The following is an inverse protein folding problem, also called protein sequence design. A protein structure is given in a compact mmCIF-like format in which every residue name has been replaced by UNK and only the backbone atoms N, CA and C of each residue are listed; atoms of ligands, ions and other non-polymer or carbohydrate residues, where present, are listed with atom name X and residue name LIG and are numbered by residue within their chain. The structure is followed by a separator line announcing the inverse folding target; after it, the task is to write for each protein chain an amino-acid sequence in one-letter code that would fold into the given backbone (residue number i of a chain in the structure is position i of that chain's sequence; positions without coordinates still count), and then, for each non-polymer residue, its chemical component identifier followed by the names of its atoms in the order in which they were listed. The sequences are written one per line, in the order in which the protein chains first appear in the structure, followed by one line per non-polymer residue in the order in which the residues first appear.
data_IF_839787688565
#
_entry.id   IF_839787688565
#
_cell.length_a   1.000
_cell.length_b   1.000
_cell.length_c   1.000
_cell.angle_alpha   90.00
_cell.angle_beta   90.00
_cell.angle_gamma   90.00
#
_symmetry.space_group_name_H-M   'P 1'
#
loop_
_entity.id
_entity.type
_entity.pdbx_description
1 polymer ?
#
# COMPACT_ATOMS: atom_id res chain seq x y z
N UNK A 1 -9.42 5.62 -4.47
CA UNK A 1 -10.94 5.60 -4.50
C UNK A 1 -11.35 5.62 -2.92
N UNK A 2 -11.02 4.29 -2.15
CA UNK A 2 -11.72 4.01 -1.04
C UNK A 2 -11.35 4.85 0.26
N UNK A 3 -9.90 5.47 0.18
CA UNK A 3 -9.53 6.85 0.87
C UNK A 3 -10.53 7.62 0.42
N UNK A 4 -10.29 8.51 -0.44
CA UNK A 4 -10.98 9.86 -1.25
C UNK A 4 -12.61 9.81 -0.55
N UNK A 5 -13.22 8.32 -1.12
CA UNK A 5 -14.31 8.43 -0.19
C UNK A 5 -14.68 8.81 1.39
N UNK A 6 -13.59 8.35 1.96
CA UNK A 6 -13.76 8.43 3.81
C UNK A 6 -13.05 9.45 4.05
N UNK A 7 -12.86 10.42 3.12
CA UNK A 7 -12.25 12.00 3.33
C UNK A 7 -13.02 12.58 2.83
N UNK A 8 -14.36 12.33 2.05
CA UNK A 8 -14.99 13.27 1.99
C UNK A 8 -15.00 13.76 0.35
N UNK A 9 -13.57 13.75 -0.31
CA UNK A 9 -13.12 13.71 -1.38
C UNK A 9 -13.68 13.32 -2.62
N UNK A 10 -15.20 14.37 -2.96
CA UNK A 10 -15.78 14.03 -4.25
C UNK A 10 -15.70 15.07 -4.85
N UNK A 11 -15.72 14.70 -6.37
CA UNK A 11 -15.45 13.46 -7.04
C UNK A 11 -13.91 12.62 -6.98
N UNK A 12 -13.56 11.50 -6.68
CA UNK A 12 -12.32 10.73 -6.44
C UNK A 12 -11.42 10.92 -7.05
N UNK A 13 -10.26 11.32 -7.07
CA UNK A 13 -9.03 11.58 -7.64
C UNK A 13 -8.96 10.39 -9.08
N UNK A 14 -9.38 9.36 -8.62
CA UNK A 14 -9.30 8.51 -9.97
C UNK A 14 -10.38 8.34 -10.81
N UNK A 15 -11.55 9.26 -10.65
CA UNK A 15 -12.32 9.70 -11.54
C UNK A 15 -12.57 10.55 -11.98
N UNK A 16 -11.46 11.83 -11.51
CA UNK A 16 -11.75 12.81 -12.61
C UNK A 16 -10.28 12.89 -13.85
N UNK A 17 -9.40 12.05 -13.48
CA UNK A 17 -8.24 12.28 -14.75
C UNK A 17 -8.31 10.66 -15.10
N UNK A 18 -8.77 10.87 -16.72
CA UNK A 18 -9.24 10.00 -17.41
C UNK A 18 -7.34 8.90 -17.75
N UNK A 19 -6.58 9.46 -17.23
CA UNK A 19 -5.00 9.24 -17.10
C UNK A 19 -5.04 6.96 -16.21
N UNK A 20 -5.85 7.47 -15.18
CA UNK A 20 -5.58 6.41 -14.21
C UNK A 20 -6.55 5.71 -15.14
N UNK A 21 -7.30 5.67 -15.17
CA UNK A 21 -8.23 4.61 -15.82
C UNK A 21 -7.66 3.83 -17.24
N UNK A 22 -7.14 4.86 -17.71
CA UNK A 22 -6.30 4.58 -19.21
C UNK A 22 -5.11 3.32 -18.69
N UNK A 23 -4.27 4.14 -17.67
CA UNK A 23 -3.05 3.40 -17.56
C UNK A 23 -3.52 1.97 -16.69
N UNK A 24 -4.55 1.99 -15.98
CA UNK A 24 -4.86 0.51 -15.26
C UNK A 24 -5.43 -0.03 -16.35
N UNK A 25 -6.43 0.09 -17.45
CA UNK A 25 -6.91 -0.81 -18.93
C UNK A 25 -5.45 -1.75 -19.20
N UNK A 26 -4.61 -0.75 -19.86
CA UNK A 26 -3.36 -0.81 -20.73
C UNK A 26 -2.54 -1.88 -20.06
N UNK A 27 -2.48 -1.90 -18.53
CA UNK A 27 -1.91 -2.60 -17.80
C UNK A 27 -2.45 -3.93 -17.50
N UNK A 28 -3.58 -3.88 -17.62
CA UNK A 28 -4.48 -5.07 -17.11
C UNK A 28 -4.43 -6.25 -18.94
N UNK A 29 -4.54 -5.15 -19.86
CA UNK A 29 -4.61 -6.07 -21.16
C UNK A 29 -3.16 -6.37 -21.40
N UNK A 30 -1.79 -5.77 -21.07
CA UNK A 30 -0.48 -5.99 -21.03
C UNK A 30 0.16 -7.51 -20.14
N UNK A 31 -0.92 -7.16 -18.78
CA UNK A 31 -0.82 -8.50 -17.93
C UNK A 31 -1.82 -10.08 -18.29
N UNK A 32 -3.20 -9.87 -19.37
CA UNK A 32 -3.36 -11.08 -20.04
C UNK A 32 -2.62 -11.55 -21.30
N UNK A 33 -2.19 -10.49 -22.16
CA UNK A 33 -1.26 -11.33 -23.18
C UNK A 33 0.03 -11.85 -22.74
N UNK A 34 0.63 -11.48 -21.52
CA UNK A 34 1.90 -11.77 -21.31
C UNK A 34 1.80 -13.06 -20.56
N UNK A 35 0.43 -13.82 -19.47
CA UNK A 35 0.49 -14.60 -18.30
C UNK A 35 0.87 -15.24 -18.48
N UNK A 36 1.27 -16.54 -19.51
CA UNK A 36 1.94 -17.47 -19.33
C UNK A 36 4.02 -17.15 -19.23
N UNK A 37 4.39 -15.96 -19.34
CA UNK A 37 5.87 -15.69 -18.98
C UNK A 37 5.58 -15.28 -17.22
N UNK A 38 4.04 -14.99 -16.62
CA UNK A 38 3.83 -13.77 -15.34
C UNK A 38 4.33 -14.85 -14.44
N UNK A 39 4.04 -16.25 -15.17
CA UNK A 39 3.71 -17.37 -13.51
C UNK A 39 5.16 -17.74 -13.43
N UNK A 40 6.38 -17.61 -14.12
CA UNK A 40 7.66 -17.66 -13.48
C UNK A 40 8.01 -16.22 -12.96
N UNK A 41 7.22 -15.13 -13.17
CA UNK A 41 7.89 -13.94 -11.89
C UNK A 41 7.05 -13.65 -11.16
N UNK A 42 7.09 -14.72 -10.14
CA UNK A 42 6.24 -14.75 -8.08
C UNK A 42 7.24 -13.73 -7.39
N UNK A 43 8.57 -13.70 -8.10
CA UNK A 43 9.51 -13.26 -6.81
C UNK A 43 9.38 -11.58 -7.63
N UNK A 44 9.73 -11.11 -8.89
CA UNK A 44 9.32 -9.42 -8.96
C UNK A 44 7.71 -9.15 -8.96
N UNK A 45 7.10 -10.08 -8.84
CA UNK A 45 5.16 -9.57 -8.95
C UNK A 45 5.28 -9.06 -6.79
N UNK A 46 6.27 -9.50 -6.46
CA UNK A 46 6.12 -9.43 -4.61
C UNK A 46 6.85 -8.50 -4.58
N UNK A 47 8.07 -7.91 -5.06
CA UNK A 47 8.98 -6.86 -4.81
C UNK A 47 7.98 -5.73 -5.58
N UNK A 48 6.98 -5.69 -6.58
CA UNK A 48 6.23 -4.46 -6.73
C UNK A 48 4.92 -4.11 -5.88
N UNK A 49 4.65 -5.41 -5.30
CA UNK A 49 3.64 -5.49 -4.48
C UNK A 49 4.39 -5.06 -2.85
N UNK A 50 5.25 -5.05 -2.77
CA UNK A 50 6.16 -4.51 -1.58
C UNK A 50 6.30 -2.84 -1.67
N UNK A 51 6.79 -2.61 -2.98
CA UNK A 51 6.76 -1.05 -3.32
C UNK A 51 5.49 -0.46 -3.21
N UNK A 52 4.48 -1.12 -4.01
CA UNK A 52 3.46 -0.45 -3.95
C UNK A 52 2.65 0.02 -2.56
N UNK A 53 3.01 -0.99 -1.72
CA UNK A 53 2.73 -0.95 -0.56
C UNK A 53 3.19 0.52 0.07
N UNK A 54 4.72 0.50 -0.01
CA UNK A 54 5.20 1.53 0.94
C UNK A 54 4.58 3.12 0.15
N UNK A 55 4.58 2.88 -1.17
CA UNK A 55 4.45 4.37 -1.69
C UNK A 55 3.03 4.58 -1.18
N UNK A 56 1.84 3.50 -1.46
CA UNK A 56 0.06 4.20 -0.90
C UNK A 56 0.40 4.17 0.52
N UNK A 57 0.78 3.53 1.47
CA UNK A 57 1.14 3.94 2.72
C UNK A 57 0.85 5.65 3.33
N UNK A 58 2.42 5.95 2.29
CA UNK A 58 2.65 6.81 2.74
C UNK A 58 1.82 8.14 2.25
N UNK A 59 1.31 7.91 0.59
CA UNK A 59 0.60 8.95 0.25
C UNK A 59 -0.47 8.87 0.82
N UNK A 60 -1.57 8.56 1.00
CA UNK A 60 -2.54 8.03 1.68
C UNK A 60 -2.50 8.56 3.13
N UNK A 61 -1.47 8.48 3.80
CA UNK A 61 -1.17 8.81 5.68
C UNK A 61 -0.73 10.77 4.85
N UNK A 62 0.29 10.77 3.97
CA UNK A 62 0.36 12.35 3.52
C UNK A 62 -0.85 12.99 3.12
N UNK A 63 -1.81 12.64 2.19
CA UNK A 63 -3.16 13.04 1.99
C UNK A 63 -3.99 13.73 3.08
N UNK A 64 -4.29 12.23 4.05
CA UNK A 64 -4.94 12.24 4.92
C UNK A 64 -5.09 13.44 6.32
N UNK A 65 -2.94 13.79 6.22
CA UNK A 65 -2.54 15.03 7.05
C UNK A 65 -2.90 16.16 6.11
N UNK A 66 -2.83 16.26 5.16
CA UNK A 66 -3.25 16.84 4.07
C UNK A 66 -4.89 17.55 4.38
N UNK A 67 -5.67 16.36 4.85
CA UNK A 67 -7.05 17.08 4.99
C UNK A 67 -7.25 17.52 6.31
N UNK A 68 -6.42 17.98 7.60
CA UNK A 68 -6.57 18.08 8.78
C UNK A 68 -6.71 17.53 9.33
N UNK A 69 -6.92 15.79 9.07
CA UNK A 69 -6.88 14.80 9.83
C UNK A 69 -5.73 14.65 11.17
N UNK A 70 -6.18 14.11 12.33
CA UNK A 70 -5.03 13.97 12.94
C UNK A 70 -4.03 12.84 12.59
N UNK A 71 -3.34 12.66 14.00
CA UNK A 71 -2.50 11.33 13.48
C UNK A 71 -2.82 10.20 13.40
N UNK A 72 -3.78 9.85 14.35
CA UNK A 72 -4.44 8.42 13.90
C UNK A 72 -5.30 8.22 12.65
N UNK A 73 -6.10 8.85 12.77
CA UNK A 73 -6.38 8.71 11.29
C UNK A 73 -6.05 8.79 9.97
N UNK A 74 -5.18 9.66 9.93
CA UNK A 74 -3.97 9.50 9.13
C UNK A 74 -3.01 8.13 8.91
N UNK A 75 -3.14 7.72 9.76
CA UNK A 75 -1.95 6.43 9.82
C UNK A 75 -3.31 5.17 8.95
N UNK A 76 -4.32 5.07 9.94
CA UNK A 76 -5.32 4.31 9.27
C UNK A 76 -5.41 4.36 8.13
N UNK A 77 -5.64 5.31 7.27
CA UNK A 77 -6.53 5.97 5.85
C UNK A 77 -4.53 5.77 5.19
N UNK A 78 -3.54 5.69 5.79
CA UNK A 78 -2.36 5.26 4.90
C UNK A 78 -2.43 3.30 4.32
N UNK A 79 -2.86 3.35 6.13
CA UNK A 79 -2.67 1.57 6.19
C UNK A 79 -3.83 1.56 5.03
N UNK A 80 -5.21 1.84 4.62
CA UNK A 80 -5.65 1.41 4.15
C UNK A 80 -5.76 1.52 2.67
N UNK A 81 -5.29 2.87 2.97
CA UNK A 81 -4.81 2.85 1.10
C UNK A 81 -3.41 2.00 0.58
N UNK A 82 -3.05 1.70 1.45
CA UNK A 82 -1.88 0.20 1.28
C UNK A 82 -2.49 -0.70 0.49
N UNK A 83 -3.34 -1.42 1.79
CA UNK A 83 -3.98 -2.95 1.50
C UNK A 83 -4.87 -2.98 0.58
N UNK A 84 -5.24 -1.55 0.40
CA UNK A 84 -7.04 -1.77 -0.40
C UNK A 84 -7.05 -2.05 -1.46
N UNK A 85 -5.55 -1.85 -2.54
CA UNK A 85 -5.49 -2.80 -3.57
C UNK A 85 -5.67 -4.09 -3.80
N UNK A 86 -4.45 -4.43 -3.04
CA UNK A 86 -4.23 -5.82 -2.57
C UNK A 86 -5.21 -6.25 -2.59
N UNK A 87 -6.09 -5.79 -1.23
CA UNK A 87 -6.81 -6.61 -0.77
C UNK A 87 -8.28 -7.15 -1.86
N UNK A 88 -8.68 -6.14 -2.87
CA UNK A 88 -9.47 -5.72 -3.95
C UNK A 88 -9.05 -7.36 -4.65
N UNK A 89 -7.84 -6.85 -4.92
CA UNK A 89 -7.68 -8.12 -6.19
C UNK A 89 -7.15 -9.53 -5.08
N UNK A 90 -7.25 -9.72 -4.45
CA UNK A 90 -7.36 -10.93 -3.71
C UNK A 90 -8.45 -11.15 -3.47
N UNK A 91 -9.47 -10.52 -2.79
CA UNK A 91 -10.69 -11.21 -3.12
C UNK A 91 -11.61 -11.02 -4.23
N UNK A 92 -10.72 -10.76 -5.17
CA UNK A 92 -11.51 -10.69 -6.71
C UNK A 92 -11.44 -12.12 -7.41
N UNK A 93 -10.42 -12.40 -6.53
CA UNK A 93 -9.51 -14.04 -6.94
C UNK A 93 -9.95 -15.05 -6.35
N UNK A 94 -11.10 -14.50 -5.30
CA UNK A 94 -11.62 -15.53 -3.61
C UNK A 94 -10.56 -16.05 -3.31
N UNK A 95 -9.40 -15.33 -3.00
CA UNK A 95 -8.03 -15.87 -1.92
C UNK A 95 -8.38 -14.94 -0.65
N UNK A 96 -7.94 -15.47 0.31
CA UNK A 96 -7.90 -14.61 1.82
C UNK A 96 -6.97 -13.32 1.62
N UNK A 97 -7.19 -12.32 1.70
CA UNK A 97 -6.65 -10.95 1.62
C UNK A 97 -4.86 -11.42 2.43
N UNK A 98 -3.80 -10.90 1.55
CA UNK A 98 -2.54 -10.79 1.93
C UNK A 98 -2.50 -10.16 3.30
N UNK A 99 -3.16 -9.02 3.74
CA UNK A 99 -3.23 -8.07 5.02
C UNK A 99 -3.68 -9.15 5.79
N UNK A 100 -4.56 -10.14 6.03
CA UNK A 100 -5.12 -10.71 6.92
C UNK A 100 -4.32 -12.21 7.50
N UNK A 101 -3.41 -12.48 6.37
CA UNK A 101 -2.70 -13.51 6.30
C UNK A 101 -0.87 -13.24 7.10
N UNK A 102 -0.66 -12.45 6.44
CA UNK A 102 0.84 -12.31 6.41
C UNK A 102 0.74 -10.57 7.36
N UNK A 103 1.06 -10.78 8.92
CA UNK A 103 1.00 -9.53 10.12
C UNK A 103 2.17 -8.54 9.47
N UNK A 104 3.28 -9.18 8.65
CA UNK A 104 4.22 -8.24 8.77
C UNK A 104 3.93 -7.40 7.78
N UNK A 105 3.07 -7.33 6.44
CA UNK A 105 2.24 -6.59 5.51
C UNK A 105 1.64 -5.80 6.03
N UNK A 106 0.89 -5.92 6.85
CA UNK A 106 0.21 -4.09 7.87
C UNK A 106 1.27 -3.97 8.66
N UNK A 107 2.37 -4.54 9.11
CA UNK A 107 3.22 -3.86 10.17
C UNK A 107 3.96 -3.30 9.13
N UNK A 108 4.82 -3.21 7.99
CA UNK A 108 5.17 -2.14 6.87
C UNK A 108 4.43 -1.45 6.49
N UNK A 109 3.16 -1.19 6.34
CA UNK A 109 2.40 -0.19 5.79
C UNK A 109 2.18 0.95 7.14
N UNK A 110 1.92 0.22 7.92
CA UNK A 110 1.70 1.19 9.57
C UNK A 110 3.39 2.00 9.77
N UNK A 111 4.64 1.41 9.57
CA UNK A 111 6.13 1.38 9.97
C UNK A 111 6.10 3.04 8.72
N UNK A 112 5.59 3.12 7.10
CA UNK A 112 5.85 4.02 6.57
C UNK A 112 4.74 5.08 6.68
N UNK A 113 3.66 4.62 7.25
CA UNK A 113 2.95 5.97 7.62
C UNK A 113 3.23 6.36 9.03
N UNK A 114 3.77 5.29 10.00
CA UNK A 114 4.47 6.33 11.25
C UNK A 114 5.19 7.09 11.05
N UNK A 115 6.11 6.91 9.74
CA UNK A 115 7.21 7.74 9.64
C UNK A 115 6.57 9.21 9.04
N UNK A 116 5.83 8.89 8.15
CA UNK A 116 5.27 10.30 7.88
C UNK A 116 4.30 10.88 8.95
N UNK A 117 3.87 10.48 9.97
CA UNK A 117 3.50 11.12 11.01
C UNK A 117 4.91 11.68 12.04
N UNK A 118 5.58 10.79 12.01
CA UNK A 118 6.86 11.68 12.73
C UNK A 118 7.75 12.40 11.98
N UNK A 119 7.48 13.02 10.43
CA UNK A 119 8.44 13.76 9.89
C UNK A 119 7.68 15.28 10.12
N UNK A 120 6.25 14.93 10.17
CA UNK A 120 5.38 15.76 10.14
C UNK A 120 5.33 16.51 11.48
N UNK A 121 5.76 15.93 12.32
CA UNK A 121 5.43 16.16 14.02
C UNK A 121 6.66 17.42 14.22
N UNK A 122 7.74 16.65 13.58
CA UNK A 122 9.01 17.29 13.32
C UNK A 122 9.25 18.82 12.26
N UNK A 123 8.29 19.03 11.63
CA UNK A 123 8.29 19.95 10.53
C UNK A 123 9.32 19.60 9.36
N UNK A 124 9.49 18.33 9.16
CA UNK A 124 10.70 17.93 8.04
C UNK A 124 9.57 18.28 6.76
N UNK A 125 10.36 18.51 5.72
CA UNK A 125 10.35 18.26 4.35
C UNK A 125 9.24 17.20 3.70
N UNK A 126 8.23 17.32 2.90
CA UNK A 126 7.66 16.17 3.02
C UNK A 126 7.94 15.34 2.09
N UNK A 127 8.96 15.44 0.98
CA UNK A 127 9.06 14.88 -0.06
C UNK A 127 10.45 13.37 0.84
N UNK A 128 11.39 14.17 1.23
CA UNK A 128 12.54 13.09 1.62
C UNK A 128 11.62 12.63 2.94
N UNK A 129 10.87 12.96 3.65
CA UNK A 129 10.26 11.48 4.87
C UNK A 129 9.34 10.66 3.81
N UNK A 130 8.64 11.68 2.69
CA UNK A 130 7.83 10.04 2.06
C UNK A 130 8.98 9.11 1.67
N UNK A 131 9.61 9.23 0.83
CA UNK A 131 11.00 8.13 0.45
C UNK A 131 11.06 7.39 1.71
N UNK A 132 11.79 8.50 2.33
CA UNK A 132 12.04 7.34 3.80
C UNK A 132 11.10 6.29 3.99
N UNK A 133 9.67 6.72 4.19
CA UNK A 133 9.19 5.93 4.83
C UNK A 133 8.50 5.22 3.58
N UNK A 134 8.38 5.05 2.61
CA UNK A 134 8.07 4.27 1.41
C UNK A 134 9.30 2.93 1.68
N UNK A 135 10.64 4.02 1.49
CA UNK A 135 11.90 2.90 1.34
C UNK A 135 11.93 1.94 2.71
N UNK A 136 11.36 2.20 3.61
CA UNK A 136 11.58 1.62 5.07
C UNK A 136 10.25 0.49 4.91
N UNK A 137 9.13 1.03 4.54
CA UNK A 137 7.96 -0.29 4.47
C UNK A 137 8.50 -1.49 3.61
N UNK A 138 9.01 -0.61 2.27
CA UNK A 138 9.56 -1.93 0.79
C UNK A 138 10.53 -2.61 1.80
N UNK A 139 11.58 -1.82 2.18
CA UNK A 139 12.79 -2.76 2.39
C UNK A 139 12.51 -3.96 4.09
N UNK A 140 11.65 -3.40 4.73
CA UNK A 140 11.05 -4.42 5.96
C UNK A 140 10.42 -5.87 5.21
N UNK A 141 9.23 -4.83 3.76
CA UNK A 141 8.44 -6.25 3.40
C UNK A 141 9.61 -7.07 2.43
N UNK A 142 10.12 -6.48 2.08
CA UNK A 142 11.27 -7.39 1.11
C UNK A 142 12.21 -8.25 2.25
N UNK A 143 13.34 -7.65 3.30
CA UNK A 143 13.80 -8.84 4.06
C UNK A 143 12.93 -9.61 4.65
N UNK A 144 11.48 -9.34 5.40
CA UNK A 144 10.69 -10.21 5.64
C UNK A 144 10.72 -11.32 4.82
N UNK A 145 10.07 -11.51 3.47
CA UNK A 145 9.84 -12.37 2.77
C UNK A 145 11.23 -12.97 2.51
N UNK A 146 12.22 -12.47 2.14
CA UNK A 146 13.26 -13.33 1.82
C UNK A 146 14.09 -14.04 3.52
N UNK A 147 13.71 -13.17 4.33
CA UNK A 147 13.77 -14.55 5.66
C UNK A 147 12.92 -14.66 6.33
N UNK A 148 11.84 -15.12 5.37
CA UNK A 148 11.04 -16.09 5.82
C UNK A 148 9.66 -15.82 6.89
N UNK A 149 10.58 -14.55 7.74
CA UNK A 149 9.94 -13.72 8.69
C UNK A 149 8.30 -13.87 8.83
N UNK A 150 7.79 -14.70 9.92
CA UNK A 150 6.54 -14.95 10.27
C UNK A 150 6.39 -14.34 11.60
N UNK A 151 5.68 -13.49 11.65
CA UNK A 151 5.18 -12.76 13.05
C UNK A 151 4.24 -14.05 14.20
N UNK A 152 4.54 -14.02 15.51
CA UNK A 152 3.95 -15.23 16.33
C UNK A 152 2.69 -15.50 16.05
N UNK A 153 2.78 -16.94 15.22
CA UNK A 153 0.75 -17.21 15.26
C UNK A 153 0.39 -17.47 16.35
N UNK A 154 -0.41 -16.89 16.81
CA UNK A 154 -1.02 -17.37 17.81
C UNK A 154 -1.58 -18.80 17.91
N UNK A 155 -1.34 -19.79 19.11
CA UNK A 155 -1.90 -21.38 18.94
C UNK A 155 -2.73 -21.16 18.78
N UNK A 156 -3.40 -21.80 17.87
CA UNK A 156 -4.96 -22.34 17.87
C UNK A 156 -5.70 -21.99 16.56
N UNK A 157 -5.29 -21.63 15.35
CA UNK A 157 -5.81 -21.37 14.17
C UNK A 157 -4.87 -22.62 13.33
#
# INVERSE_FOLDING_TARGET
MLRDLLIGAIPPATMQDERYLITALASGLFAFFFHPFINRLVKPVMVLDAAGLGIFAVAGCGKALAYGLGPLPAVLLGVLTACGGGLVRDVLVAEVPRVLREEIYAVAALLGAAIVIAGAMLDLPKAPVAIAGAAAAFLLRVVSVLRGWSAPRAPGS
#
